data_IF_248616130096
#
_entry.id   IF_248616130096
#
_cell.length_a   1.000
_cell.length_b   1.000
_cell.length_c   1.000
_cell.angle_alpha   90.00
_cell.angle_beta   90.00
_cell.angle_gamma   90.00
#
_symmetry.space_group_name_H-M   'P 1'
#
loop_
_entity.id
_entity.type
_entity.pdbx_description
1 polymer ?
#
# COMPACT_ATOMS: atom_id res chain seq x y z
N UNK A 1 -10.23 -9.03 19.97
CA UNK A 1 -10.27 -8.14 19.19
C UNK A 1 -11.43 -7.83 18.50
N UNK A 2 -12.42 -7.25 18.26
CA UNK A 2 -13.59 -6.58 17.73
C UNK A 2 -13.39 -5.80 16.75
N UNK A 3 -14.79 -5.84 15.87
CA UNK A 3 -15.16 -4.85 14.31
C UNK A 3 -15.21 -3.31 15.26
N UNK A 4 -14.43 -2.54 14.59
CA UNK A 4 -14.47 -1.34 15.01
C UNK A 4 -15.12 -0.26 14.80
N UNK A 5 -15.53 -0.20 13.18
CA UNK A 5 -16.70 0.54 12.66
C UNK A 5 -17.36 -0.32 11.56
N UNK A 6 -18.99 0.72 11.00
CA UNK A 6 -19.60 -0.14 10.10
C UNK A 6 -20.43 -0.68 10.76
N UNK A 7 -21.13 -1.17 9.78
CA UNK A 7 -22.63 -2.26 9.73
C UNK A 7 -22.18 -3.28 10.58
N UNK A 8 -21.17 -4.12 11.18
CA UNK A 8 -21.09 -4.89 12.04
C UNK A 8 -19.79 -4.26 13.19
N UNK A 9 -19.87 -2.80 13.77
CA UNK A 9 -19.72 -2.26 14.73
C UNK A 9 -19.98 -3.19 15.94
N UNK A 10 -18.81 -2.89 16.84
CA UNK A 10 -18.92 -3.73 18.20
C UNK A 10 -18.92 -5.24 18.43
N UNK A 11 -18.95 -6.21 17.14
CA UNK A 11 -19.37 -7.49 17.00
C UNK A 11 -17.66 -7.93 17.63
N UNK A 12 -17.99 -9.02 18.02
CA UNK A 12 -16.90 -10.09 18.95
C UNK A 12 -15.86 -10.46 17.75
N UNK A 13 -14.57 -10.21 17.60
CA UNK A 13 -14.09 -11.83 16.28
C UNK A 13 -13.40 -12.92 17.71
N UNK A 14 -14.04 -13.87 16.99
CA UNK A 14 -13.36 -15.06 17.61
C UNK A 14 -11.68 -14.96 17.80
N UNK A 15 -10.86 -15.04 18.84
CA UNK A 15 -9.17 -14.75 18.10
C UNK A 15 -8.99 -16.71 19.07
N UNK A 16 -8.04 -17.50 18.36
CA UNK A 16 -7.21 -18.26 19.16
C UNK A 16 -7.36 -18.42 20.20
N UNK A 17 -7.26 -19.45 20.81
CA UNK A 17 -6.73 -19.83 22.54
C UNK A 17 -5.57 -20.55 22.44
N UNK A 18 -4.68 -19.18 23.33
CA UNK A 18 -3.22 -19.32 23.11
C UNK A 18 -2.21 -17.94 22.55
N UNK A 19 -0.93 -17.83 22.98
CA UNK A 19 -0.34 -16.45 22.54
C UNK A 19 0.37 -17.30 21.09
N UNK A 20 -0.27 -17.95 20.60
CA UNK A 20 0.89 -17.94 19.15
C UNK A 20 0.10 -17.45 18.11
N UNK A 21 -0.62 -16.72 18.38
CA UNK A 21 -1.14 -15.75 17.00
C UNK A 21 -1.35 -14.15 17.73
N UNK A 22 -1.09 -13.25 17.62
CA UNK A 22 -0.90 -11.37 18.12
C UNK A 22 -1.92 -11.58 17.25
N UNK A 23 -2.70 -11.17 17.85
CA UNK A 23 -3.68 -10.18 17.27
C UNK A 23 -3.51 -9.16 16.68
N UNK A 24 -3.23 -8.35 15.22
CA UNK A 24 -3.08 -7.40 15.01
C UNK A 24 -3.92 -6.34 16.01
N UNK A 25 -3.23 -5.26 16.75
CA UNK A 25 -3.61 -4.53 17.94
C UNK A 25 -5.25 -3.80 17.20
N UNK A 26 -5.96 -3.73 17.96
CA UNK A 26 -7.15 -2.72 17.75
C UNK A 26 -6.73 -1.69 16.95
N UNK A 27 -5.47 -0.69 17.35
CA UNK A 27 -4.94 0.26 16.94
C UNK A 27 -4.20 0.13 15.87
N UNK A 28 -3.45 -0.57 15.64
CA UNK A 28 -2.94 -0.95 14.04
C UNK A 28 -4.75 -1.19 12.21
N UNK A 29 -4.94 -2.12 13.79
CA UNK A 29 -6.54 -2.14 12.13
C UNK A 29 -7.19 -0.46 12.29
N UNK A 30 -7.34 -0.27 13.29
CA UNK A 30 -7.53 1.43 13.17
C UNK A 30 -6.93 2.07 12.08
N UNK A 31 -5.63 2.25 12.41
CA UNK A 31 -4.89 2.98 11.60
C UNK A 31 -4.97 2.76 10.22
N UNK A 32 -4.93 0.99 9.78
CA UNK A 32 -5.36 1.19 8.90
C UNK A 32 -6.16 1.36 7.59
N UNK A 33 -7.45 1.37 8.76
CA UNK A 33 -8.50 1.73 8.25
C UNK A 33 -8.84 3.03 7.64
N UNK A 34 -8.36 3.57 8.75
CA UNK A 34 -8.22 5.16 8.93
C UNK A 34 -7.69 5.39 7.43
N UNK A 35 -6.77 5.20 6.76
CA UNK A 35 -5.99 5.18 5.68
C UNK A 35 -6.70 5.12 4.61
N UNK A 36 -7.52 3.41 4.61
CA UNK A 36 -8.10 3.11 3.60
C UNK A 36 -9.65 3.43 2.91
N UNK A 37 -9.75 4.67 4.31
CA UNK A 37 -11.14 4.53 4.34
C UNK A 37 -11.85 5.72 3.39
N UNK A 38 -11.30 6.18 2.05
CA UNK A 38 -11.65 6.62 1.00
C UNK A 38 -11.39 5.36 -0.26
N UNK A 39 -10.81 4.43 0.30
CA UNK A 39 -10.81 3.43 -1.04
C UNK A 39 -11.33 2.13 -0.57
N UNK A 40 -12.60 2.08 0.63
CA UNK A 40 -13.09 0.50 1.09
C UNK A 40 -14.41 0.48 0.44
N UNK A 41 -15.07 2.00 0.15
CA UNK A 41 -16.21 1.76 -0.08
C UNK A 41 -16.74 0.53 -1.73
N UNK A 42 -17.84 -0.24 -1.33
CA UNK A 42 -17.82 -0.95 -2.97
C UNK A 42 -16.68 -1.41 -3.36
N UNK A 43 -15.32 -1.64 -2.85
CA UNK A 43 -14.48 -2.08 -3.10
C UNK A 43 -14.66 -3.55 -2.99
N UNK A 44 -13.70 -4.19 -3.97
CA UNK A 44 -12.93 -5.88 -3.41
C UNK A 44 -11.80 -6.07 -3.13
N UNK A 45 -11.84 -6.71 -1.64
CA UNK A 45 -10.31 -6.58 -0.71
C UNK A 45 -10.51 -7.96 -1.10
N UNK A 46 -9.25 -8.35 -0.86
CA UNK A 46 -8.33 -9.51 -0.61
C UNK A 46 -7.46 -9.54 0.18
N UNK A 47 -8.03 -10.46 1.31
CA UNK A 47 -7.03 -10.56 2.16
C UNK A 47 -6.05 -11.71 2.15
N UNK A 48 -4.49 -11.45 2.26
CA UNK A 48 -3.87 -12.39 1.68
C UNK A 48 -3.65 -13.80 2.66
N UNK A 49 -3.58 -13.15 4.29
CA UNK A 49 -3.29 -13.90 5.57
C UNK A 49 -4.38 -13.51 6.29
N UNK A 50 -5.79 -14.63 5.56
CA UNK A 50 -7.05 -14.26 6.56
C UNK A 50 -6.56 -14.17 8.12
N UNK A 51 -5.89 -15.35 8.30
CA UNK A 51 -5.84 -15.33 9.87
C UNK A 51 -7.31 -15.55 10.75
N UNK A 52 -7.59 -14.68 11.59
CA UNK A 52 -8.62 -14.62 12.14
C UNK A 52 -10.40 -13.93 11.54
N UNK A 53 -9.60 -13.84 10.34
CA UNK A 53 -10.48 -12.67 9.21
C UNK A 53 -11.08 -11.44 10.02
N UNK A 54 -10.42 -10.75 10.69
CA UNK A 54 -10.71 -9.75 11.45
C UNK A 54 -10.44 -8.66 10.62
N UNK A 55 -9.59 -8.65 9.88
CA UNK A 55 -8.85 -7.49 8.80
C UNK A 55 -10.05 -7.40 7.71
N UNK A 56 -10.33 -8.58 6.84
CA UNK A 56 -11.72 -8.69 6.02
C UNK A 56 -13.12 -8.34 6.53
N UNK A 57 -13.52 -8.95 7.65
CA UNK A 57 -14.97 -8.44 8.41
C UNK A 57 -14.71 -6.92 8.33
N UNK A 58 -13.78 -6.51 9.19
CA UNK A 58 -13.26 -4.91 9.22
C UNK A 58 -13.39 -4.02 7.86
N UNK A 59 -13.16 -4.63 6.66
CA UNK A 59 -13.66 -4.15 5.49
C UNK A 59 -14.90 -4.59 5.41
N UNK A 60 -15.68 -5.59 5.35
CA UNK A 60 -17.02 -5.53 4.69
C UNK A 60 -17.84 -5.22 5.90
N UNK A 61 -17.56 -4.66 7.10
CA UNK A 61 -18.20 -3.83 7.93
C UNK A 61 -18.44 -2.32 7.24
N UNK A 62 -17.25 -1.72 6.93
CA UNK A 62 -17.10 -0.22 6.18
C UNK A 62 -17.73 -0.03 5.01
N UNK A 63 -18.13 -1.06 4.02
CA UNK A 63 -19.14 -1.41 2.73
C UNK A 63 -18.01 -1.67 1.90
N UNK A 64 -17.38 -2.22 2.21
CA UNK A 64 -16.58 -3.35 0.74
C UNK A 64 -17.52 -4.13 0.36
N UNK A 65 -17.16 -4.30 -1.41
CA UNK A 65 -18.79 -5.03 -1.53
C UNK A 65 -18.05 -6.53 -2.12
N UNK A 66 -17.00 -6.91 -1.62
CA UNK A 66 -16.34 -8.58 -1.76
C UNK A 66 -15.05 -8.51 -1.24
N UNK A 67 -15.11 -9.52 -0.53
CA UNK A 67 -13.71 -9.54 0.41
C UNK A 67 -13.59 -11.15 0.34
N UNK A 68 -12.50 -11.49 -0.52
CA UNK A 68 -12.03 -12.77 -0.32
C UNK A 68 -10.70 -12.95 0.74
N UNK A 69 -11.07 -13.92 1.42
CA UNK A 69 -9.80 -14.25 2.58
C UNK A 69 -8.98 -15.76 2.27
N UNK A 70 -7.56 -15.57 1.89
CA UNK A 70 -6.93 -16.51 2.03
C UNK A 70 -6.46 -17.14 3.16
N UNK A 71 -6.03 -17.73 3.35
CA UNK A 71 -5.10 -18.80 3.75
C UNK A 71 -4.90 -20.44 3.75
N UNK A 72 -3.92 -20.48 4.47
CA UNK A 72 -3.32 -21.59 4.18
C UNK A 72 -3.63 -22.85 5.34
N UNK A 73 -3.72 -22.44 6.22
CA UNK A 73 -4.00 -22.73 7.53
C UNK A 73 -5.41 -23.71 7.83
N UNK A 74 -6.42 -24.38 8.02
CA UNK A 74 -7.39 -24.81 8.12
C UNK A 74 -7.81 -24.50 9.61
N UNK A 75 -6.97 -24.34 10.35
CA UNK A 75 -7.44 -23.78 12.12
C UNK A 75 -7.63 -22.42 11.68
N UNK A 76 -7.32 -21.25 10.77
CA UNK A 76 -7.61 -20.11 10.93
C UNK A 76 -9.19 -19.83 9.58
N UNK A 77 -8.59 -20.77 8.71
CA UNK A 77 -9.90 -21.04 7.70
C UNK A 77 -11.23 -21.36 8.48
N UNK A 78 -11.19 -22.19 9.68
CA UNK A 78 -12.44 -22.32 10.75
C UNK A 78 -13.28 -21.17 11.14
N UNK A 79 -11.74 -20.13 11.83
CA UNK A 79 -11.72 -19.32 12.70
C UNK A 79 -12.61 -18.12 11.53
N UNK A 80 -12.14 -18.29 10.71
CA UNK A 80 -12.94 -17.09 9.44
C UNK A 80 -14.21 -17.59 8.94
N UNK A 81 -14.43 -18.65 9.06
CA UNK A 81 -15.56 -19.13 8.93
C UNK A 81 -17.26 -18.69 10.15
N UNK A 82 -16.50 -19.16 11.33
CA UNK A 82 -17.28 -18.35 12.48
C UNK A 82 -17.11 -17.00 12.37
N UNK A 83 -16.68 -16.28 12.07
CA UNK A 83 -16.23 -14.93 12.55
C UNK A 83 -17.22 -14.11 11.04
N UNK A 84 -17.09 -14.78 10.07
CA UNK A 84 -18.48 -14.36 8.66
C UNK A 84 -19.58 -14.50 8.59
N UNK A 85 -19.53 -15.63 9.89
CA UNK A 85 -21.43 -15.93 10.01
C UNK A 85 -22.64 -15.36 9.73
N UNK A 86 -22.13 -14.14 10.57
CA UNK A 86 -23.39 -12.90 10.60
C UNK A 86 -23.21 -11.71 9.25
N UNK A 87 -22.48 -12.50 8.38
CA UNK A 87 -22.10 -11.47 7.32
C UNK A 87 -22.92 -11.80 6.19
N UNK A 88 -23.45 -11.39 5.15
CA UNK A 88 -24.06 -11.26 4.02
C UNK A 88 -23.05 -12.21 3.21
N UNK A 89 -23.50 -14.31 2.99
CA UNK A 89 -22.92 -14.74 2.24
C UNK A 89 -22.48 -14.65 0.92
N UNK A 90 -23.13 -13.84 0.04
CA UNK A 90 -22.52 -13.19 -1.24
C UNK A 90 -21.31 -11.81 -1.36
N UNK A 91 -21.17 -11.70 -0.06
CA UNK A 91 -20.08 -10.47 0.04
C UNK A 91 -18.72 -11.33 0.24
N UNK A 92 -18.40 -12.44 0.51
CA UNK A 92 -17.31 -13.13 0.85
C UNK A 92 -17.08 -14.01 -0.01
N UNK A 93 -16.04 -15.19 0.09
CA UNK A 93 -14.95 -16.05 -0.16
C UNK A 93 -14.36 -16.38 0.30
N UNK A 94 -13.89 -17.87 1.30
CA UNK A 94 -12.48 -18.09 1.59
C UNK A 94 -12.34 -19.36 0.89
N UNK A 95 -10.65 -18.72 0.54
CA UNK A 95 -9.62 -19.73 -0.29
C UNK A 95 -8.57 -20.15 0.60
N UNK A 96 -8.73 -21.35 0.08
CA UNK A 96 -7.78 -22.18 0.97
C UNK A 96 -6.35 -22.06 -0.05
N UNK A 97 -5.26 -21.88 0.50
CA UNK A 97 -4.10 -21.92 -0.35
C UNK A 97 -3.19 -20.66 0.20
N UNK A 98 -1.79 -21.13 -0.02
CA UNK A 98 -0.71 -19.87 -0.17
C UNK A 98 -1.16 -18.81 -0.69
N UNK A 99 -0.42 -17.34 -0.40
CA UNK A 99 -0.71 -15.70 -1.25
C UNK A 99 0.17 -16.26 -2.26
N UNK A 100 0.42 -16.62 -3.25
CA UNK A 100 0.92 -16.96 -4.12
C UNK A 100 -0.02 -17.77 -5.36
N UNK A 101 -1.06 -18.87 -4.67
CA UNK A 101 -1.82 -19.51 -5.38
C UNK A 101 -2.86 -18.77 -5.28
N UNK A 102 -3.40 -18.54 -4.30
CA UNK A 102 -4.48 -17.83 -3.99
C UNK A 102 -4.76 -16.45 -5.42
N UNK A 103 -3.94 -15.18 -5.35
CA UNK A 103 -3.48 -14.28 -6.11
C UNK A 103 -3.94 -15.30 -7.90
N UNK A 104 -3.03 -16.29 -7.96
CA UNK A 104 -2.77 -16.94 -9.32
C UNK A 104 -4.52 -17.49 -9.57
N UNK A 105 -5.01 -17.78 -9.02
CA UNK A 105 -6.43 -18.91 -8.54
C UNK A 105 -7.78 -17.39 -9.02
N UNK A 106 -7.21 -16.61 -8.22
CA UNK A 106 -8.82 -15.30 -8.30
C UNK A 106 -8.20 -14.71 -9.47
N UNK A 107 -7.33 -14.22 -10.13
CA UNK A 107 -6.27 -13.71 -11.28
C UNK A 107 -6.85 -14.53 -12.24
N UNK A 108 -6.78 -16.11 -12.63
CA UNK A 108 -7.45 -16.95 -13.67
C UNK A 108 -9.04 -16.52 -13.53
N UNK A 109 -9.91 -16.45 -12.68
CA UNK A 109 -11.00 -15.96 -12.79
C UNK A 109 -11.86 -14.93 -12.84
N UNK A 110 -10.84 -13.78 -13.44
CA UNK A 110 -11.04 -12.40 -14.07
C UNK A 110 -11.16 -11.67 -13.11
N UNK A 111 -10.91 -12.06 -11.63
CA UNK A 111 -11.04 -10.96 -10.31
C UNK A 111 -9.84 -10.45 -10.31
N UNK A 112 -10.17 -8.91 -10.32
CA UNK A 112 -8.79 -8.00 -10.14
C UNK A 112 -9.55 -7.30 -8.66
N UNK A 113 -8.45 -7.17 -7.63
CA UNK A 113 -8.68 -6.99 -6.40
C UNK A 113 -8.65 -4.71 -6.31
N UNK A 114 -9.37 -3.94 -5.78
CA UNK A 114 -9.13 -2.08 -5.22
C UNK A 114 -8.11 -2.63 -3.68
N UNK A 115 -8.40 -3.36 -2.85
CA UNK A 115 -7.71 -3.16 -2.06
C UNK A 115 -6.63 -5.06 -1.75
N UNK A 116 -5.55 -5.23 -1.44
CA UNK A 116 -4.76 -5.90 -1.12
C UNK A 116 -4.36 -6.15 0.39
N UNK A 117 -4.76 -6.46 1.03
CA UNK A 117 -4.21 -6.62 2.87
C UNK A 117 -3.03 -7.72 2.85
N UNK A 118 -2.01 -7.79 3.08
CA UNK A 118 -0.88 -8.81 3.80
C UNK A 118 -0.59 -8.00 4.95
N UNK A 119 -1.04 -8.62 6.38
CA UNK A 119 -0.24 -9.37 7.16
C UNK A 119 0.33 -10.26 7.45
N UNK A 120 1.34 -10.65 6.90
CA UNK A 120 1.85 -12.17 7.27
C UNK A 120 2.53 -12.35 8.63
N UNK A 121 2.77 -13.91 9.08
CA UNK A 121 3.55 -14.01 10.09
C UNK A 121 4.57 -13.47 10.43
N UNK A 122 4.98 -12.91 11.43
CA UNK A 122 6.06 -12.40 11.77
C UNK A 122 8.07 -12.96 11.05
N UNK A 123 7.96 -13.56 10.86
CA UNK A 123 8.66 -14.90 10.29
C UNK A 123 9.13 -14.41 8.59
N UNK A 124 7.99 -13.92 8.34
CA UNK A 124 7.94 -13.85 6.64
C UNK A 124 8.29 -12.89 5.91
N UNK A 125 9.47 -12.80 5.18
CA UNK A 125 10.74 -11.93 4.97
C UNK A 125 10.21 -11.63 3.41
N UNK A 126 9.31 -12.20 2.73
CA UNK A 126 8.76 -12.19 1.27
C UNK A 126 7.99 -11.09 0.66
N UNK A 127 8.16 -10.02 1.13
CA UNK A 127 7.07 -9.01 0.81
C UNK A 127 7.21 -8.32 -0.63
N UNK A 128 8.24 -8.54 -1.05
CA UNK A 128 8.96 -8.16 -2.66
C UNK A 128 8.41 -8.84 -3.78
N UNK A 129 8.37 -10.31 -3.06
CA UNK A 129 7.49 -11.31 -3.70
C UNK A 129 6.20 -11.33 -3.99
N UNK A 130 5.22 -10.65 -2.59
CA UNK A 130 4.10 -10.82 -2.28
C UNK A 130 4.10 -9.29 -4.12
N UNK A 131 4.21 -8.29 -3.96
CA UNK A 131 4.42 -7.12 -4.83
C UNK A 131 4.84 -8.01 -6.14
N UNK A 132 5.68 -8.80 -6.62
CA UNK A 132 6.25 -9.59 -7.74
C UNK A 132 5.11 -10.09 -8.51
N UNK A 133 4.22 -10.80 -7.27
CA UNK A 133 3.21 -11.85 -7.75
C UNK A 133 1.87 -11.51 -8.07
N UNK A 134 1.92 -9.93 -7.19
CA UNK A 134 0.71 -9.32 -7.46
C UNK A 134 0.63 -8.59 -9.28
N UNK A 135 1.68 -8.36 -9.03
CA UNK A 135 2.17 -7.62 -10.75
C UNK A 135 2.08 -8.70 -11.77
N UNK A 136 3.05 -9.85 -11.55
CA UNK A 136 3.01 -10.90 -12.63
C UNK A 136 1.83 -11.19 -12.75
N UNK A 137 0.25 -10.64 -11.88
CA UNK A 137 -1.12 -11.78 -12.86
C UNK A 137 -2.04 -10.42 -13.08
N UNK A 138 -1.33 -9.14 -12.88
CA UNK A 138 -2.32 -7.89 -12.68
C UNK A 138 -3.30 -7.56 -12.13
N UNK A 139 -3.06 -8.30 -10.64
CA UNK A 139 -4.20 -8.35 -10.29
C UNK A 139 -4.86 -7.36 -9.12
N UNK A 140 -4.07 -6.38 -9.73
CA UNK A 140 -4.70 -5.07 -8.91
C UNK A 140 -5.30 -3.94 -9.96
N UNK A 141 -6.06 -3.35 -9.35
CA UNK A 141 -6.38 -2.39 -10.36
C UNK A 141 -6.03 -1.29 -10.71
N UNK A 142 -6.26 -0.35 -11.71
CA UNK A 142 -5.34 0.65 -11.50
C UNK A 142 -5.73 1.74 -10.41
N UNK A 143 -5.40 2.62 -9.53
CA UNK A 143 -5.17 3.59 -8.36
C UNK A 143 -5.83 2.47 -6.84
N UNK A 144 -5.67 1.44 -7.29
CA UNK A 144 -5.86 -0.12 -6.22
C UNK A 144 -4.74 0.27 -5.10
N UNK A 145 -4.96 -0.48 -3.76
CA UNK A 145 -4.36 -0.29 -2.93
C UNK A 145 -3.59 -1.82 -2.22
N UNK A 146 -2.27 -1.96 -2.22
CA UNK A 146 -1.46 -3.30 -0.98
C UNK A 146 -1.22 -2.33 -0.07
N UNK A 147 -1.51 -3.06 1.38
CA UNK A 147 -1.12 -2.92 2.57
C UNK A 147 -0.33 -3.48 2.61
N UNK A 148 0.92 -4.00 2.98
CA UNK A 148 1.77 -4.94 4.05
C UNK A 148 2.26 -4.66 5.28
N UNK A 149 2.12 -5.11 5.96
CA UNK A 149 2.22 -5.32 7.37
C UNK A 149 3.33 -6.64 7.51
N UNK A 150 4.83 -5.48 8.51
CA UNK A 150 5.86 -6.23 8.28
C UNK A 150 6.93 -5.79 9.72
N UNK A 151 8.22 -6.67 10.00
CA UNK A 151 9.02 -6.44 10.93
C UNK A 151 9.42 -4.71 10.73
N UNK A 152 9.25 -3.83 11.20
CA UNK A 152 10.24 -2.65 11.45
C UNK A 152 11.43 -2.62 11.74
N UNK A 153 12.35 -3.46 12.03
CA UNK A 153 13.65 -3.95 11.72
C UNK A 153 14.00 -4.42 10.25
N UNK A 154 13.16 -4.97 9.52
CA UNK A 154 13.60 -5.60 8.12
C UNK A 154 13.45 -4.54 6.80
N UNK A 155 14.28 -4.43 6.07
CA UNK A 155 14.83 -3.62 5.17
C UNK A 155 13.46 -3.35 4.41
N UNK A 156 13.64 -2.13 4.13
CA UNK A 156 12.61 -1.45 3.55
C UNK A 156 12.11 -1.87 2.40
N UNK A 157 11.14 -1.73 1.68
CA UNK A 157 10.70 -2.75 0.54
C UNK A 157 10.44 -1.91 -0.57
N UNK A 158 11.26 -2.63 -2.18
CA UNK A 158 11.35 -1.76 -3.37
C UNK A 158 10.51 -0.70 -3.83
N UNK A 159 10.15 0.13 -4.03
CA UNK A 159 9.30 1.46 -4.93
C UNK A 159 9.16 0.91 -5.99
N UNK A 160 9.50 0.09 -6.55
CA UNK A 160 9.86 -0.69 -8.35
C UNK A 160 8.70 -0.93 -8.75
N UNK A 161 7.82 -1.89 -8.39
CA UNK A 161 6.16 -2.23 -9.34
C UNK A 161 5.44 -1.58 -9.07
N UNK A 162 5.23 -1.20 -7.73
CA UNK A 162 4.48 -0.18 -7.08
C UNK A 162 5.04 1.02 -6.64
N UNK A 163 3.87 2.50 -6.54
CA UNK A 163 3.98 3.31 -5.64
C UNK A 163 4.10 3.23 -4.36
N UNK A 164 5.57 3.71 -3.82
CA UNK A 164 5.08 3.73 -2.04
C UNK A 164 4.67 4.44 -1.77
N UNK A 165 3.34 4.87 -1.14
CA UNK A 165 2.78 6.07 -1.16
C UNK A 165 3.13 6.40 0.36
N UNK A 166 3.43 5.68 1.15
CA UNK A 166 3.82 6.06 2.85
C UNK A 166 4.38 4.50 3.57
N UNK A 167 5.24 4.60 4.17
CA UNK A 167 5.41 3.90 5.34
C UNK A 167 5.46 4.65 6.81
N UNK A 168 4.43 3.81 7.40
CA UNK A 168 4.25 3.72 8.84
C UNK A 168 4.98 2.97 9.78
N UNK A 169 5.86 3.21 11.09
CA UNK A 169 6.23 2.62 11.80
C UNK A 169 5.36 2.56 13.21
N UNK A 170 5.17 1.38 14.11
CA UNK A 170 4.35 1.36 15.36
C UNK A 170 5.12 0.46 15.74
N UNK A 171 5.74 0.76 16.75
CA UNK A 171 6.50 0.07 17.64
C UNK A 171 7.49 -0.95 16.57
N UNK A 172 7.61 -2.33 16.90
CA UNK A 172 8.23 -3.15 16.30
C UNK A 172 7.61 -3.68 14.58
N UNK A 173 6.63 -2.55 14.70
CA UNK A 173 5.76 -3.23 13.07
C UNK A 173 6.00 -2.21 12.33
N UNK A 174 6.07 -2.21 11.11
CA UNK A 174 5.99 -1.64 9.90
C UNK A 174 4.79 -1.80 8.86
N UNK A 175 3.67 -0.32 8.86
CA UNK A 175 2.61 -0.56 7.36
C UNK A 175 3.19 -0.04 6.31
N UNK A 176 3.25 -0.78 5.38
CA UNK A 176 3.77 -0.14 3.80
C UNK A 176 2.37 -0.20 3.22
N UNK A 177 2.04 1.34 2.60
CA UNK A 177 1.12 1.02 1.56
C UNK A 177 2.04 2.06 0.06
N UNK A 178 1.18 0.79 -0.56
CA UNK A 178 1.30 0.83 -1.90
C UNK A 178 0.28 1.02 -2.69
N UNK A 179 0.94 2.00 -3.89
CA UNK A 179 -0.29 2.49 -4.49
C UNK A 179 -0.48 1.71 -6.47
N UNK A 180 -1.31 1.23 -7.11
CA UNK A 180 -1.25 0.77 -8.25
C UNK A 180 -1.54 2.10 -9.08
N UNK A 181 -0.11 3.05 -9.25
CA UNK A 181 -0.20 4.00 -10.03
C UNK A 181 1.34 4.25 -11.42
N UNK A 182 0.76 5.03 -12.13
CA UNK A 182 1.88 5.33 -13.68
C UNK A 182 2.92 6.54 -12.55
N UNK A 183 3.86 6.33 -13.10
CA UNK A 183 5.04 7.16 -12.36
C UNK A 183 5.51 7.92 -13.30
N UNK A 184 5.58 9.47 -12.81
CA UNK A 184 6.55 10.15 -13.40
C UNK A 184 7.66 11.13 -12.79
N UNK A 185 8.68 11.50 -13.61
CA UNK A 185 9.87 12.20 -12.91
C UNK A 185 9.32 13.49 -12.97
N UNK A 186 9.18 14.88 -12.13
CA UNK A 186 9.42 16.27 -12.39
C UNK A 186 11.09 16.39 -11.68
N UNK A 187 12.47 16.76 -13.48
CA UNK A 187 13.55 16.75 -12.50
C UNK A 187 14.10 18.15 -12.71
N UNK A 188 14.87 18.37 -11.88
CA UNK A 188 15.84 20.21 -11.52
C UNK A 188 16.30 20.05 -10.78
N UNK A 189 17.18 21.27 -10.71
CA UNK A 189 18.15 22.17 -10.13
C UNK A 189 16.73 22.78 -8.97
N UNK A 190 15.71 22.83 -9.14
CA UNK A 190 14.86 23.78 -8.33
C UNK A 190 15.78 24.49 -7.21
N UNK A 191 15.95 25.51 -7.87
CA UNK A 191 17.14 26.70 -7.56
C UNK A 191 16.43 27.99 -7.62
N UNK A 192 15.27 28.19 -7.04
CA UNK A 192 14.72 27.98 -5.94
C UNK A 192 13.08 26.84 -6.79
N UNK A 193 12.79 26.12 -6.66
CA UNK A 193 11.81 25.49 -6.53
C UNK A 193 10.33 27.17 -7.16
N UNK A 194 9.73 26.91 -8.94
CA UNK A 194 8.59 27.71 -8.92
C UNK A 194 7.55 27.53 -9.35
N UNK A 195 6.37 28.28 -9.51
CA UNK A 195 5.32 28.37 -9.99
C UNK A 195 5.15 27.17 -11.18
N UNK A 196 6.17 27.20 -12.01
CA UNK A 196 6.65 27.02 -12.97
C UNK A 196 6.38 25.12 -13.06
N UNK A 197 7.15 24.97 -11.86
CA UNK A 197 7.68 23.65 -11.51
C UNK A 197 6.26 22.86 -10.83
N UNK A 198 5.67 23.21 -10.34
CA UNK A 198 4.56 23.25 -9.31
C UNK A 198 3.54 22.83 -10.45
N UNK A 199 3.29 23.58 -11.73
CA UNK A 199 2.27 23.22 -12.59
C UNK A 199 3.00 22.12 -13.19
N UNK A 200 4.10 21.82 -13.58
CA UNK A 200 4.50 20.24 -14.37
C UNK A 200 4.44 19.02 -13.19
N UNK A 201 4.45 19.66 -11.93
CA UNK A 201 3.73 18.18 -11.11
C UNK A 201 2.40 18.08 -11.42
N UNK A 202 1.95 19.44 -11.21
CA UNK A 202 0.48 19.24 -10.93
C UNK A 202 -0.17 18.09 -12.62
N UNK A 203 0.32 18.95 -13.42
CA UNK A 203 0.18 18.37 -15.05
C UNK A 203 0.49 17.01 -14.81
N UNK A 204 1.66 16.40 -14.23
CA UNK A 204 2.21 14.89 -13.70
C UNK A 204 1.10 13.78 -13.32
N UNK A 205 0.90 14.88 -12.35
CA UNK A 205 -0.26 13.90 -11.14
C UNK A 205 -1.82 13.65 -12.12
N UNK A 206 -2.08 14.89 -13.13
CA UNK A 206 -3.40 14.65 -13.67
C UNK A 206 -3.23 13.47 -14.81
N UNK A 207 -1.73 13.09 -14.96
CA UNK A 207 -1.60 11.98 -16.49
C UNK A 207 -1.38 10.49 -16.03
N UNK A 208 -0.59 10.92 -14.80
CA UNK A 208 0.44 9.45 -14.25
C UNK A 208 -0.08 8.91 -13.06
N UNK A 209 -0.68 9.35 -12.28
CA UNK A 209 -1.39 9.62 -10.74
C UNK A 209 -0.50 9.73 -9.61
N UNK A 210 1.12 9.29 -10.01
CA UNK A 210 2.26 9.79 -9.15
C UNK A 210 3.64 10.28 -9.92
N UNK A 211 3.80 11.06 -9.18
CA UNK A 211 4.88 11.79 -9.08
C UNK A 211 6.08 12.16 -8.47
N UNK A 212 7.55 11.73 -9.45
CA UNK A 212 8.68 11.73 -8.40
C UNK A 212 9.15 13.44 -8.36
N UNK A 213 9.37 14.36 -7.96
CA UNK A 213 10.15 15.27 -8.14
C UNK A 213 11.70 14.85 -7.47
N UNK A 214 12.20 15.24 -8.26
CA UNK A 214 14.12 15.04 -8.46
C UNK A 214 15.23 16.18 -8.28
N UNK A 215 15.26 16.46 -7.40
CA UNK A 215 16.03 17.37 -7.29
C UNK A 215 17.50 16.97 -7.60
N UNK A 216 17.83 17.31 -8.76
CA UNK A 216 19.66 16.73 -9.33
C UNK A 216 20.37 17.90 -8.41
N UNK A 217 21.61 17.30 -7.79
CA UNK A 217 22.63 18.16 -7.44
C UNK A 217 24.01 18.10 -8.21
N UNK A 218 24.46 19.01 -8.50
CA UNK A 218 25.72 18.87 -8.88
C UNK A 218 26.86 19.72 -8.65
N UNK A 219 27.25 19.27 -7.88
CA UNK A 219 28.54 18.78 -7.48
C UNK A 219 29.63 20.37 -7.76
N UNK A 220 29.93 20.22 -8.93
CA UNK A 220 30.35 20.96 -9.78
C UNK A 220 29.89 22.68 -9.88
N UNK A 221 28.97 23.02 -9.15
CA UNK A 221 27.68 23.85 -9.85
C UNK A 221 27.84 24.66 -7.56
N UNK A 222 27.78 26.17 -7.56
CA UNK A 222 27.52 26.88 -6.42
C UNK A 222 26.00 27.17 -6.59
N UNK A 223 25.62 26.21 -6.00
CA UNK A 223 23.93 26.79 -5.94
C UNK A 223 23.20 28.09 -5.05
N UNK A 224 22.46 28.80 -5.22
CA UNK A 224 21.94 30.08 -4.35
C UNK A 224 21.33 29.28 -3.55
N UNK A 225 20.30 28.49 -3.12
CA UNK A 225 19.64 27.85 -1.87
C UNK A 225 20.39 26.38 -1.60
N UNK A 226 21.02 26.46 -0.40
CA UNK A 226 21.67 24.57 -0.31
C UNK A 226 20.50 24.18 -0.13
N UNK A 227 20.83 22.79 0.05
CA UNK A 227 20.10 21.27 -0.76
C UNK A 227 18.99 21.25 0.05
N UNK A 228 19.08 21.46 1.54
CA UNK A 228 18.17 21.44 2.54
C UNK A 228 17.05 23.06 2.65
N UNK A 229 17.39 23.82 2.21
CA UNK A 229 16.05 24.92 2.07
C UNK A 229 15.52 24.86 0.72
N UNK A 230 16.40 24.31 -0.42
CA UNK A 230 14.85 24.03 -1.60
C UNK A 230 14.26 23.00 -1.05
N UNK A 231 15.00 21.65 -0.44
CA UNK A 231 13.71 21.06 -0.47
C UNK A 231 12.56 20.70 0.52
N UNK A 232 12.52 22.07 1.59
CA UNK A 232 12.02 22.71 2.47
C UNK A 232 10.67 23.17 1.62
N UNK A 233 11.56 24.28 0.66
CA UNK A 233 10.42 24.91 -0.18
C UNK A 233 9.66 24.12 -1.37
N UNK A 234 9.81 23.14 -1.61
CA UNK A 234 9.26 21.57 -2.58
C UNK A 234 8.64 21.39 -1.54
N UNK A 235 8.52 21.13 -0.40
CA UNK A 235 8.00 20.07 0.35
C UNK A 235 6.64 21.21 1.15
N UNK A 236 6.45 22.15 0.76
CA UNK A 236 6.20 23.01 1.35
C UNK A 236 5.02 23.44 0.42
N UNK A 237 5.48 23.37 -0.49
CA UNK A 237 4.94 23.90 -1.84
C UNK A 237 3.71 23.01 -2.76
N UNK A 238 4.46 21.63 -2.19
CA UNK A 238 3.34 20.39 -2.54
C UNK A 238 2.49 19.84 -1.37
N UNK A 239 2.71 20.70 -0.60
CA UNK A 239 1.86 19.96 0.80
C UNK A 239 0.62 19.27 0.81
N UNK A 240 0.30 19.48 -0.25
CA UNK A 240 -1.54 18.94 -0.37
C UNK A 240 -1.17 17.96 -1.30
N UNK A 241 -0.29 17.52 -2.06
CA UNK A 241 -0.01 16.10 -3.09
C UNK A 241 0.77 15.20 -2.18
N UNK A 242 1.12 15.21 -0.82
CA UNK A 242 1.99 14.38 -0.31
C UNK A 242 1.84 12.95 -0.53
N UNK A 243 0.68 12.06 -0.83
CA UNK A 243 0.07 11.51 -1.04
C UNK A 243 0.67 10.66 -2.55
N UNK A 244 0.99 11.37 -3.36
CA UNK A 244 1.44 11.45 -4.60
C UNK A 244 2.35 11.69 -5.13
N UNK A 245 2.73 12.46 -4.23
CA UNK A 245 3.91 13.20 -5.00
C UNK A 245 5.74 12.81 -4.15
N UNK A 246 6.49 12.00 -4.50
CA UNK A 246 7.54 12.13 -3.43
C UNK A 246 8.65 13.13 -3.73
N UNK A 247 9.68 13.37 -2.59
CA UNK A 247 10.52 14.30 -3.09
C UNK A 247 11.64 13.85 -3.02
N UNK A 248 12.84 13.77 -3.84
CA UNK A 248 13.65 12.92 -3.33
C UNK A 248 15.01 14.01 -4.05
N UNK A 249 16.35 14.07 -3.47
CA UNK A 249 17.42 14.66 -3.96
C UNK A 249 18.18 13.11 -5.32
N UNK A 250 19.23 13.45 -5.89
CA UNK A 250 20.01 12.55 -6.69
C UNK A 250 21.36 13.09 -7.18
N UNK A 251 22.68 12.35 -6.89
CA UNK A 251 23.80 12.87 -7.32
C UNK A 251 23.75 11.91 -8.47
N UNK A 252 23.81 12.36 -10.02
CA UNK A 252 24.33 11.58 -11.05
C UNK A 252 23.37 11.49 -12.21
N UNK A 253 23.40 10.49 -12.90
CA UNK A 253 22.07 10.49 -14.20
C UNK A 253 20.74 10.33 -13.94
N UNK A 254 19.91 11.22 -14.56
CA UNK A 254 18.34 10.46 -14.14
C UNK A 254 18.11 9.57 -14.80
N UNK A 255 18.62 9.11 -15.64
CA UNK A 255 18.34 8.55 -16.50
C UNK A 255 18.56 6.84 -15.60
N UNK A 256 19.65 6.84 -14.97
CA UNK A 256 19.61 5.93 -13.77
C UNK A 256 18.94 5.98 -12.18
N UNK A 257 18.36 6.70 -11.86
CA UNK A 257 17.52 7.41 -10.91
C UNK A 257 16.54 6.56 -11.57
N UNK A 258 16.02 6.67 -12.41
CA UNK A 258 14.40 6.20 -13.36
C UNK A 258 14.85 5.13 -13.71
N UNK A 259 15.99 4.29 -13.88
CA UNK A 259 15.83 2.67 -13.71
C UNK A 259 15.53 2.23 -12.34
N UNK A 260 15.76 2.53 -11.79
CA UNK A 260 16.33 2.15 -9.91
C UNK A 260 14.94 2.19 -9.58
N UNK A 261 14.29 3.09 -9.57
CA UNK A 261 12.67 3.45 -9.25
C UNK A 261 11.57 2.80 -9.84
N UNK A 262 11.98 2.21 -11.41
CA UNK A 262 10.67 1.76 -12.27
C UNK A 262 9.76 2.82 -12.88
N UNK A 263 10.83 4.57 -13.24
CA UNK A 263 9.82 5.40 -13.65
C UNK A 263 10.21 5.60 -15.58
N UNK A 264 9.05 5.44 -15.86
CA UNK A 264 9.64 4.85 -17.51
C UNK A 264 9.34 6.37 -17.92
N UNK A 265 8.76 7.78 -17.70
CA UNK A 265 8.53 9.03 -17.85
C UNK A 265 9.10 10.28 -17.19
N UNK A 266 9.77 11.07 -18.22
CA UNK A 266 10.16 12.36 -17.30
C UNK A 266 9.70 13.80 -18.01
N UNK A 267 9.12 14.50 -16.79
CA UNK A 267 8.45 15.74 -17.28
C UNK A 267 9.45 16.90 -17.23
N UNK A 268 9.46 17.75 -18.47
CA UNK A 268 10.77 18.84 -18.36
C UNK A 268 9.73 19.89 -18.94
#
# INVERSE_FOLDING_TARGET
MRVIAGKYRGRKIISPVGNDVRPTTDKIKETLFNILQYDIADAVVVDLFGGTGGLGVEALSRGAKKVYFCDIDNRSLNLIKQNVSFCDRSEYEIIKGDYADCIRRLALRGVKADIIICDPPYRFKEGERILAKIKEYDFLNDGGVITIERAADDGALPDREYFLESTRVYGNVSLDIFRNASKVAVTGSFDPFTTGHKFLVEKGLESFGAVYVVMLVNENKTPFLSVENRLKIIENSLREYKRRVKIEFFSGLTIDYCREKGIPYIIR
#
